data_IF_459009749737
#
_entry.id   IF_459009749737
#
_cell.length_a   1.000
_cell.length_b   1.000
_cell.length_c   1.000
_cell.angle_alpha   90.00
_cell.angle_beta   90.00
_cell.angle_gamma   90.00
#
_symmetry.space_group_name_H-M   'P 1'
#
loop_
_entity.id
_entity.type
_entity.pdbx_description
1 polymer ?
#
# COMPACT_ATOMS: atom_id res chain seq x y z
N UNK A 1 -1.52 0.77 10.88
CA UNK A 1 -1.62 2.29 10.57
C UNK A 1 -0.97 2.72 12.25
N UNK A 2 -0.64 3.48 12.78
CA UNK A 2 -0.14 4.14 13.93
C UNK A 2 -0.36 5.08 13.92
N UNK A 3 -0.67 6.24 15.21
CA UNK A 3 -0.58 6.92 15.22
C UNK A 3 0.66 7.55 16.05
N UNK A 4 1.17 8.66 16.38
CA UNK A 4 2.76 9.29 16.65
C UNK A 4 2.77 8.75 18.28
N UNK A 5 2.10 8.08 18.82
CA UNK A 5 2.64 7.43 20.12
C UNK A 5 3.50 5.94 19.41
N UNK A 6 3.13 5.93 18.71
CA UNK A 6 4.54 4.30 18.25
C UNK A 6 5.92 4.25 18.13
N UNK A 7 6.41 6.30 18.09
CA UNK A 7 7.66 6.12 17.90
C UNK A 7 7.79 6.32 20.24
N UNK A 8 7.28 6.22 20.78
CA UNK A 8 7.94 6.04 21.71
C UNK A 8 7.58 4.46 22.43
N UNK A 9 6.44 4.21 22.21
CA UNK A 9 5.71 2.05 22.24
C UNK A 9 7.36 1.46 21.76
N UNK A 10 7.76 1.70 21.05
CA UNK A 10 8.82 0.97 20.22
C UNK A 10 9.93 1.03 20.84
N UNK A 11 10.47 2.47 21.37
CA UNK A 11 11.28 2.39 22.22
C UNK A 11 11.54 1.31 23.52
N UNK A 12 10.52 1.05 23.96
CA UNK A 12 9.84 0.57 25.35
C UNK A 12 9.68 -1.22 24.80
N UNK A 13 9.83 -1.22 23.79
CA UNK A 13 9.43 -3.13 23.78
C UNK A 13 10.91 -3.76 23.76
N UNK A 14 11.12 -4.92 24.35
CA UNK A 14 11.89 -5.99 24.91
C UNK A 14 12.58 -6.58 23.19
N UNK A 15 13.37 -7.60 22.73
CA UNK A 15 13.72 -8.46 22.00
C UNK A 15 12.22 -9.55 22.44
N UNK A 16 12.12 -10.24 21.49
CA UNK A 16 11.27 -11.89 21.76
C UNK A 16 12.13 -12.92 22.27
N UNK A 17 11.76 -13.91 22.81
CA UNK A 17 12.31 -15.32 22.42
C UNK A 17 13.54 -15.33 21.18
N UNK A 18 13.28 -14.90 20.07
CA UNK A 18 13.80 -15.00 19.11
C UNK A 18 15.06 -13.96 19.20
N UNK A 19 15.33 -13.02 19.62
CA UNK A 19 15.84 -11.47 19.87
C UNK A 19 15.39 -10.81 18.92
N UNK A 20 14.34 -10.56 18.58
CA UNK A 20 14.25 -10.00 17.48
C UNK A 20 12.83 -8.82 18.08
N UNK A 21 12.99 -7.42 17.89
CA UNK A 21 11.79 -6.66 18.22
C UNK A 21 10.65 -6.55 17.50
N UNK A 22 9.21 -7.44 17.68
CA UNK A 22 8.32 -8.13 17.33
C UNK A 22 6.88 -6.75 17.27
N UNK A 23 6.46 -6.58 16.05
CA UNK A 23 5.81 -5.38 16.04
C UNK A 23 4.39 -5.91 16.57
N UNK A 24 4.18 -7.13 16.91
CA UNK A 24 3.10 -8.04 18.31
C UNK A 24 3.28 -7.21 19.11
N UNK A 25 4.59 -7.08 19.71
CA UNK A 25 4.53 -6.64 20.98
C UNK A 25 3.79 -4.88 21.25
N UNK A 26 4.60 -4.20 19.94
CA UNK A 26 3.85 -2.82 19.84
C UNK A 26 2.21 -2.82 19.80
N UNK A 27 1.74 -3.96 19.26
CA UNK A 27 0.16 -4.19 18.88
C UNK A 27 -0.30 -4.36 20.58
N UNK A 28 0.53 -4.98 21.33
CA UNK A 28 -0.22 -5.86 22.75
C UNK A 28 -0.29 -4.37 23.34
N UNK A 29 0.73 -3.28 23.14
CA UNK A 29 0.67 -2.40 24.36
C UNK A 29 -0.05 -1.21 23.73
N UNK A 30 -0.75 -1.31 22.27
CA UNK A 30 -1.82 -0.59 21.95
C UNK A 30 -3.43 -1.28 22.72
N UNK A 31 -3.69 -2.83 22.31
CA UNK A 31 -4.23 -3.47 23.15
C UNK A 31 -4.40 -2.97 24.72
N UNK A 32 -3.41 -2.40 25.35
CA UNK A 32 -3.13 -2.62 26.55
C UNK A 32 -3.71 -1.15 26.95
N UNK A 33 -3.47 -0.05 25.96
CA UNK A 33 -3.90 1.01 26.08
C UNK A 33 -5.60 1.28 25.77
N UNK A 34 -6.12 0.15 25.26
CA UNK A 34 -7.65 0.63 24.39
C UNK A 34 -7.52 1.25 23.01
N UNK A 35 -6.47 1.56 22.74
CA UNK A 35 -6.58 2.37 21.51
C UNK A 35 -6.24 1.15 19.87
N UNK A 36 -5.99 -0.03 19.84
CA UNK A 36 -5.77 -0.84 18.95
C UNK A 36 -7.66 -0.72 18.07
N UNK A 37 -7.39 -1.09 17.03
CA UNK A 37 -8.76 -0.87 16.51
C UNK A 37 -8.13 -2.30 15.37
N UNK A 38 -9.28 -3.04 14.86
CA UNK A 38 -9.51 -4.10 14.10
C UNK A 38 -10.14 -4.18 13.07
N UNK A 39 -9.62 -4.05 11.64
CA UNK A 39 -10.40 -3.97 10.32
C UNK A 39 -10.43 -5.53 9.73
N UNK A 40 -11.27 -6.08 9.54
CA UNK A 40 -11.83 -7.59 9.01
C UNK A 40 -11.46 -7.19 7.33
N UNK A 41 -10.87 -7.89 6.76
CA UNK A 41 -10.36 -7.94 5.52
C UNK A 41 -11.82 -8.41 4.54
N UNK A 42 -12.67 -8.43 3.56
CA UNK A 42 -13.71 -9.20 3.41
C UNK A 42 -12.82 -10.10 2.00
N UNK A 43 -13.94 -10.60 1.73
CA UNK A 43 -13.55 -11.53 0.36
C UNK A 43 -13.17 -10.94 -0.64
N UNK A 44 -11.84 -11.74 -1.37
CA UNK A 44 -11.07 -10.44 -3.00
C UNK A 44 -10.17 -10.05 -2.54
N UNK A 45 -9.67 -9.72 -0.78
CA UNK A 45 -8.81 -9.14 -0.30
C UNK A 45 -7.21 -10.84 -0.29
N UNK A 46 -6.18 -9.78 -0.62
CA UNK A 46 -5.19 -10.73 -0.90
C UNK A 46 -3.96 -10.71 -0.17
N UNK A 47 -3.56 -11.55 1.10
CA UNK A 47 -2.69 -11.13 1.76
C UNK A 47 -1.25 -12.04 1.11
N UNK A 48 -0.01 -11.19 0.50
CA UNK A 48 1.00 -11.76 -0.08
C UNK A 48 2.07 -11.40 1.01
N UNK A 49 3.13 -12.55 1.60
CA UNK A 49 4.13 -12.10 2.45
C UNK A 49 4.90 -12.10 1.65
N UNK A 50 6.13 -11.12 1.79
CA UNK A 50 7.39 -10.90 1.08
C UNK A 50 8.65 -11.15 1.43
N UNK A 51 8.60 -11.66 3.05
CA UNK A 51 9.78 -11.84 2.99
C UNK A 51 10.78 -13.16 2.57
N UNK A 52 10.16 -14.01 2.07
CA UNK A 52 10.96 -14.93 1.09
C UNK A 52 11.26 -14.61 -0.31
N UNK A 53 12.13 -14.93 -0.93
CA UNK A 53 12.39 -14.88 -2.41
C UNK A 53 11.45 -15.47 -3.14
N UNK A 54 10.32 -16.44 -2.67
CA UNK A 54 9.36 -17.33 -3.38
C UNK A 54 8.20 -16.33 -3.55
N UNK A 55 7.82 -15.95 -1.75
CA UNK A 55 7.00 -15.17 -1.65
C UNK A 55 7.36 -13.77 -2.46
N UNK A 56 8.15 -13.39 -3.01
CA UNK A 56 8.44 -12.10 -3.74
C UNK A 56 7.97 -12.44 -4.92
N UNK A 57 8.46 -13.03 -5.46
CA UNK A 57 7.99 -13.44 -6.93
C UNK A 57 6.58 -14.16 -7.11
N UNK A 58 5.94 -15.07 -5.70
CA UNK A 58 4.80 -15.18 -5.62
C UNK A 58 3.62 -13.34 -6.16
N UNK A 59 4.25 -12.57 -5.49
CA UNK A 59 3.46 -11.21 -5.05
C UNK A 59 3.62 -10.30 -6.37
N UNK A 60 4.59 -10.65 -7.11
CA UNK A 60 5.01 -10.20 -8.42
C UNK A 60 4.02 -10.52 -9.61
N UNK A 61 3.83 -11.48 -9.30
CA UNK A 61 3.06 -12.22 -10.65
C UNK A 61 1.90 -12.35 -10.49
N UNK A 62 1.19 -12.23 -9.27
CA UNK A 62 0.12 -11.93 -8.71
C UNK A 62 -0.64 -10.60 -9.11
N UNK A 63 0.20 -9.57 -8.68
CA UNK A 63 -0.08 -7.89 -8.96
C UNK A 63 0.22 -7.95 -10.32
N UNK A 64 0.72 -8.24 -10.98
CA UNK A 64 0.86 -8.10 -12.50
C UNK A 64 -0.23 -8.93 -13.44
N UNK A 65 -0.43 -10.04 -12.90
CA UNK A 65 -2.23 -10.85 -13.59
C UNK A 65 -2.58 -10.26 -13.06
N UNK A 66 -3.31 -9.23 -12.24
CA UNK A 66 -4.25 -8.32 -11.48
C UNK A 66 -4.49 -7.32 -12.91
N UNK A 67 -3.07 -6.65 -12.34
CA UNK A 67 -3.01 -5.46 -13.53
C UNK A 67 -2.94 -5.44 -14.92
N UNK A 68 -2.55 -6.72 -15.36
CA UNK A 68 -2.88 -7.18 -17.09
C UNK A 68 -4.63 -7.54 -17.07
N UNK A 69 -5.29 -8.19 -16.09
CA UNK A 69 -6.39 -8.72 -16.54
C UNK A 69 -7.32 -8.05 -16.40
N UNK A 70 -7.38 -6.80 -15.35
CA UNK A 70 -8.12 -5.62 -15.26
C UNK A 70 -7.98 -4.26 -16.01
N UNK A 71 -6.69 -3.99 -16.20
CA UNK A 71 -6.26 -2.77 -17.16
C UNK A 71 -6.05 -1.31 -15.83
N UNK A 72 -5.57 -1.58 -14.70
CA UNK A 72 -5.20 -1.05 -13.47
C UNK A 72 -3.58 -1.13 -13.36
N UNK A 73 -3.82 -0.06 -12.47
CA UNK A 73 -2.05 -0.54 -11.86
C UNK A 73 -2.37 -0.22 -10.45
N UNK A 74 -2.01 -1.50 -9.75
CA UNK A 74 -2.09 -1.46 -7.76
C UNK A 74 -1.29 -0.15 -7.29
N UNK A 75 -1.66 0.31 -6.37
CA UNK A 75 -1.42 1.69 -5.92
C UNK A 75 -0.22 2.59 -6.57
N UNK A 76 -1.24 2.96 -7.71
CA UNK A 76 -0.85 4.24 -8.57
C UNK A 76 -1.06 5.71 -8.22
N UNK A 77 -0.46 6.07 -7.46
CA UNK A 77 -0.61 7.61 -6.36
C UNK A 77 -1.18 8.49 -7.03
N UNK A 78 -1.19 8.54 -8.44
CA UNK A 78 -1.52 9.55 -8.93
C UNK A 78 -3.13 9.58 -9.53
N UNK A 79 -3.70 8.54 -9.72
CA UNK A 79 -5.07 7.89 -10.02
C UNK A 79 -6.00 7.78 -8.82
N UNK A 80 -5.40 7.52 -7.44
CA UNK A 80 -5.40 7.56 -6.29
C UNK A 80 -5.87 9.22 -6.02
N UNK A 81 -4.92 10.18 -6.16
CA UNK A 81 -4.65 11.48 -5.47
C UNK A 81 -6.12 11.71 -6.43
N UNK A 82 -5.95 11.69 -7.72
CA UNK A 82 -7.36 12.07 -8.18
C UNK A 82 -8.50 11.73 -8.24
N UNK A 83 -8.58 9.99 -7.90
CA UNK A 83 -10.36 10.17 -7.73
C UNK A 83 -10.58 10.30 -6.33
N UNK A 84 -9.65 10.50 -5.34
CA UNK A 84 -9.70 11.39 -3.82
C UNK A 84 -10.21 12.93 -4.20
N UNK A 85 -9.95 13.30 -5.18
CA UNK A 85 -9.71 14.98 -5.46
C UNK A 85 -8.56 15.35 -4.35
N UNK A 86 -7.72 15.22 -4.96
CA UNK A 86 -6.57 15.75 -3.70
C UNK A 86 -5.66 16.62 -5.17
N UNK A 87 -6.09 15.98 -6.19
CA UNK A 87 -5.50 16.86 -7.27
C UNK A 87 -6.47 16.83 -8.75
N UNK A 88 -6.53 17.77 -9.14
CA UNK A 88 -7.08 17.44 -10.77
C UNK A 88 -6.55 17.22 -11.98
N UNK A 89 -7.60 17.11 -12.72
CA UNK A 89 -7.27 16.64 -14.50
C UNK A 89 -5.90 17.38 -15.06
N UNK A 90 -5.94 18.01 -14.99
CA UNK A 90 -4.48 19.56 -15.53
C UNK A 90 -3.56 18.94 -14.89
N UNK A 91 -3.54 18.50 -12.97
CA UNK A 91 -2.98 18.10 -12.81
C UNK A 91 -2.06 16.79 -12.90
N UNK A 92 -3.30 15.98 -13.21
CA UNK A 92 -2.98 14.39 -13.39
C UNK A 92 -1.54 14.40 -14.63
N UNK A 93 -2.83 14.85 -15.86
CA UNK A 93 -1.82 15.39 -17.00
C UNK A 93 -0.58 15.92 -16.94
N UNK A 94 -0.30 16.89 -15.90
CA UNK A 94 0.98 17.31 -16.09
C UNK A 94 1.59 16.17 -15.46
N UNK A 95 1.79 15.21 -14.60
CA UNK A 95 2.37 14.55 -13.91
C UNK A 95 2.78 13.67 -14.74
N UNK A 96 1.27 13.15 -16.40
CA UNK A 96 1.68 12.12 -17.01
C UNK A 96 2.65 12.49 -18.32
N UNK A 97 2.54 13.68 -18.42
CA UNK A 97 3.78 14.12 -19.40
C UNK A 97 4.72 13.77 -19.94
N UNK A 98 6.11 13.69 -18.56
CA UNK A 98 7.43 13.35 -18.71
C UNK A 98 7.49 11.88 -18.96
N UNK A 99 6.34 11.17 -18.65
CA UNK A 99 6.14 9.34 -18.50
C UNK A 99 5.42 9.00 -20.27
N UNK A 100 5.00 9.56 -21.05
CA UNK A 100 4.63 9.28 -21.87
C UNK A 100 4.81 8.50 -23.03
N UNK A 101 6.24 7.96 -22.81
CA UNK A 101 6.48 6.76 -23.43
C UNK A 101 6.89 5.93 -22.81
N UNK A 102 6.31 5.49 -21.26
CA UNK A 102 6.10 4.62 -20.87
C UNK A 102 4.46 3.76 -20.79
N UNK A 103 4.49 2.49 -20.33
CA UNK A 103 3.02 2.28 -20.53
C UNK A 103 2.31 2.70 -18.85
N UNK A 104 3.15 3.25 -17.90
CA UNK A 104 2.55 3.82 -16.54
C UNK A 104 1.67 5.65 -17.16
N UNK A 105 2.34 6.16 -17.76
CA UNK A 105 2.27 7.38 -18.62
C UNK A 105 1.04 7.15 -19.56
N UNK A 106 1.46 6.28 -20.20
CA UNK A 106 0.05 6.27 -21.03
C UNK A 106 -1.51 6.21 -19.81
N UNK A 107 -1.64 4.95 -19.27
CA UNK A 107 -2.31 4.46 -18.39
C UNK A 107 -2.80 6.26 -18.10
N UNK A 108 -1.86 6.75 -17.22
CA UNK A 108 -2.64 8.20 -16.36
C UNK A 108 -3.04 9.14 -17.61
N UNK A 109 -2.34 8.88 -18.63
CA UNK A 109 -3.25 9.62 -19.51
C UNK A 109 -5.05 9.39 -20.33
N UNK A 110 -4.74 7.38 -19.97
CA UNK A 110 -6.45 6.96 -20.20
C UNK A 110 -7.16 7.31 -18.88
N UNK A 111 -6.28 7.28 -17.81
CA UNK A 111 -7.62 7.23 -16.47
C UNK A 111 -7.93 9.46 -16.37
N UNK A 112 -7.01 10.02 -16.95
CA UNK A 112 -7.39 11.46 -17.09
C UNK A 112 -8.47 11.77 -18.29
N UNK A 113 -8.46 11.03 -19.24
CA UNK A 113 -10.05 11.18 -20.15
C UNK A 113 -10.90 10.13 -20.33
N UNK A 114 -11.20 9.10 -18.87
CA UNK A 114 -12.37 8.55 -18.58
C UNK A 114 -12.81 8.55 -18.09
N UNK A 115 -12.74 10.02 -17.42
CA UNK A 115 -13.77 10.90 -16.02
C UNK A 115 -13.66 12.33 -16.48
#
# INVERSE_FOLDING_TARGET
>A
FYDNDVVEIAKTIEPSARGELEITSVNNEYLRRSKLKVELFGRGMAWLDTGTHEGLIEAANFVQTVQKRQGLYVACLEEIAYRKGYIDKEQLLKLAQPMLKTDYGKYLMRIANEY
#
